data_IF_087362612520
#
_entry.id   IF_087362612520
#
_cell.length_a   1.000
_cell.length_b   1.000
_cell.length_c   1.000
_cell.angle_alpha   90.00
_cell.angle_beta   90.00
_cell.angle_gamma   90.00
#
_symmetry.space_group_name_H-M   'P 1'
#
loop_
_entity.id
_entity.type
_entity.pdbx_description
1 polymer ?
#
# COMPACT_ATOMS: atom_id res chain seq x y z
N UNK A 1 -37.53 -4.98 -7.09
CA UNK A 1 -37.10 -5.21 -6.17
C UNK A 1 -37.42 -6.46 -6.29
N UNK A 2 -36.40 -7.35 -6.36
CA UNK A 2 -36.98 -8.88 -6.24
C UNK A 2 -35.23 -9.82 -6.22
N UNK A 3 -34.59 -11.22 -5.93
CA UNK A 3 -33.50 -11.14 -5.75
C UNK A 3 -33.23 -12.48 -4.50
N UNK A 4 -34.38 -13.50 -4.48
CA UNK A 4 -33.33 -15.06 -4.20
C UNK A 4 -33.26 -15.07 -3.17
N UNK A 5 -33.93 -15.92 -1.83
CA UNK A 5 -33.41 -16.64 -0.53
C UNK A 5 -33.24 -17.87 -0.56
N UNK A 6 -32.05 -18.22 -0.44
CA UNK A 6 -31.27 -19.07 -0.41
C UNK A 6 -31.88 -20.62 -0.04
N UNK A 7 -31.79 -21.55 -0.63
CA UNK A 7 -32.26 -23.18 0.30
C UNK A 7 -31.51 -23.10 1.42
N UNK A 8 -31.64 -23.69 2.10
CA UNK A 8 -31.12 -24.70 3.54
C UNK A 8 -31.15 -26.19 3.16
N UNK A 9 -30.12 -26.59 3.65
CA UNK A 9 -30.17 -28.05 3.71
C UNK A 9 -31.32 -28.93 4.92
N UNK A 10 -30.96 -29.88 4.85
CA UNK A 10 -32.25 -30.66 5.84
C UNK A 10 -31.40 -30.92 7.42
N UNK A 11 -30.17 -30.22 7.66
CA UNK A 11 -29.67 -30.04 9.05
C UNK A 11 -29.31 -28.65 9.28
N UNK A 12 -30.54 -27.70 8.14
CA UNK A 12 -30.58 -25.89 8.61
C UNK A 12 -29.35 -25.36 7.91
N UNK A 13 -27.98 -26.17 6.97
CA UNK A 13 -27.29 -24.95 6.36
C UNK A 13 -27.38 -24.77 5.80
N UNK A 14 -27.17 -23.40 5.61
CA UNK A 14 -27.49 -22.72 4.17
C UNK A 14 -26.43 -22.99 2.84
N UNK A 15 -27.49 -23.37 1.80
CA UNK A 15 -26.65 -24.15 0.67
C UNK A 15 -26.36 -22.63 -0.10
N UNK A 16 -25.24 -22.39 -0.24
CA UNK A 16 -24.78 -21.52 -1.17
C UNK A 16 -24.83 -21.71 -2.56
N UNK A 17 -24.97 -21.14 -3.35
CA UNK A 17 -25.80 -21.81 -4.76
C UNK A 17 -24.47 -22.26 -5.28
N UNK A 18 -24.05 -23.10 -6.53
CA UNK A 18 -22.96 -23.46 -6.85
C UNK A 18 -23.10 -22.48 -8.38
N UNK A 19 -22.10 -22.01 -8.53
CA UNK A 19 -21.61 -20.94 -9.26
C UNK A 19 -22.37 -19.24 -9.55
N UNK A 20 -22.26 -18.30 -9.86
CA UNK A 20 -23.22 -17.18 -10.00
C UNK A 20 -23.07 -16.65 -11.40
N UNK A 21 -22.87 -18.27 -12.31
CA UNK A 21 -23.28 -18.04 -13.85
C UNK A 21 -24.43 -19.06 -13.49
N UNK A 22 -25.35 -19.10 -14.84
CA UNK A 22 -26.88 -19.78 -14.87
C UNK A 22 -26.25 -21.24 -15.45
N UNK A 23 -25.24 -21.05 -15.61
CA UNK A 23 -24.31 -23.13 -16.40
C UNK A 23 -23.97 -23.67 -14.82
N UNK A 24 -23.68 -23.08 -13.75
CA UNK A 24 -23.46 -23.87 -12.47
C UNK A 24 -21.83 -23.98 -12.08
N UNK A 25 -21.31 -23.27 -13.34
CA UNK A 25 -19.62 -23.44 -13.57
C UNK A 25 -18.88 -22.52 -12.47
N UNK A 26 -18.21 -22.56 -11.21
CA UNK A 26 -17.70 -22.33 -10.62
C UNK A 26 -15.70 -22.05 -11.05
N UNK A 27 -15.74 -20.91 -11.29
CA UNK A 27 -14.09 -20.44 -11.31
C UNK A 27 -13.31 -20.83 -10.53
N UNK A 28 -12.36 -20.96 -10.49
CA UNK A 28 -10.74 -21.58 -9.38
C UNK A 28 -10.76 -20.35 -8.65
N UNK A 29 -10.57 -19.10 -9.43
CA UNK A 29 -10.52 -17.68 -8.95
C UNK A 29 -11.68 -17.51 -7.63
N UNK A 30 -12.82 -17.75 -8.17
CA UNK A 30 -13.89 -17.73 -7.67
C UNK A 30 -13.72 -18.21 -5.78
N UNK A 31 -13.29 -19.53 -6.17
CA UNK A 31 -13.37 -20.54 -4.95
C UNK A 31 -11.84 -19.88 -4.31
N UNK A 32 -11.20 -19.22 -4.68
CA UNK A 32 -9.41 -18.83 -4.54
C UNK A 32 -10.44 -17.35 -3.56
N UNK A 33 -10.67 -16.56 -4.15
CA UNK A 33 -11.14 -15.05 -3.58
C UNK A 33 -12.31 -15.42 -2.44
N UNK A 34 -12.97 -16.82 -2.38
CA UNK A 34 -13.93 -17.06 -0.69
C UNK A 34 -13.12 -17.52 -0.02
N UNK A 35 -11.89 -18.55 -0.59
CA UNK A 35 -11.15 -19.13 0.71
C UNK A 35 -10.58 -17.59 1.52
N UNK A 36 -9.96 -17.01 0.61
CA UNK A 36 -9.00 -15.50 1.23
C UNK A 36 -9.64 -14.85 1.51
N UNK A 37 -11.17 -14.09 1.26
CA UNK A 37 -11.79 -13.43 2.23
C UNK A 37 -12.40 -14.34 3.18
N UNK A 38 -11.97 -15.88 3.39
CA UNK A 38 -12.49 -16.51 4.96
C UNK A 38 -10.89 -16.62 5.43
N UNK A 39 -10.21 -16.65 4.93
CA UNK A 39 -8.74 -16.59 5.90
C UNK A 39 -8.46 -14.99 6.43
N UNK A 40 -8.96 -14.39 5.73
CA UNK A 40 -8.73 -12.69 5.87
C UNK A 40 -9.72 -12.38 6.96
N UNK A 41 -11.44 -12.87 7.15
CA UNK A 41 -12.39 -13.02 8.19
C UNK A 41 -11.39 -13.69 9.22
N UNK A 42 -11.46 -15.05 9.28
CA UNK A 42 -10.54 -15.93 10.16
C UNK A 42 -9.46 -15.12 11.00
N UNK A 43 -8.57 -14.35 9.95
CA UNK A 43 -7.24 -14.04 10.98
C UNK A 43 -8.07 -12.78 11.72
N UNK A 44 -8.96 -12.46 11.63
CA UNK A 44 -9.52 -11.07 12.61
C UNK A 44 -10.28 -12.02 13.72
N UNK A 45 -9.95 -13.39 13.87
CA UNK A 45 -11.03 -13.75 14.77
C UNK A 45 -9.41 -14.73 15.28
N UNK A 46 -10.21 -14.26 17.23
CA UNK A 46 -9.34 -15.54 17.83
C UNK A 46 -9.73 -16.96 18.63
N UNK A 47 -9.37 -18.14 18.18
CA UNK A 47 -9.94 -19.13 18.91
C UNK A 47 -9.52 -19.20 19.94
N UNK A 48 -10.73 -19.23 21.07
CA UNK A 48 -10.94 -19.24 22.65
C UNK A 48 -11.21 -20.87 22.89
N UNK A 49 -10.96 -21.80 22.99
CA UNK A 49 -10.98 -23.34 23.66
C UNK A 49 -10.69 -23.68 24.42
N UNK A 50 -11.95 -23.13 25.70
CA UNK A 50 -11.81 -23.40 27.32
C UNK A 50 -12.50 -25.11 27.47
N UNK A 51 -11.96 -26.61 27.86
CA UNK A 51 -12.77 -27.17 28.10
C UNK A 51 -13.61 -27.55 27.54
N UNK A 52 -13.65 -28.06 26.12
CA UNK A 52 -14.68 -28.61 25.12
C UNK A 52 -15.73 -27.12 24.64
N UNK A 53 -15.65 -25.95 25.14
CA UNK A 53 -16.34 -25.10 24.16
C UNK A 53 -15.77 -24.24 23.65
N UNK A 54 -15.58 -23.78 22.64
CA UNK A 54 -15.03 -23.41 21.60
C UNK A 54 -15.71 -21.88 20.63
N UNK A 55 -15.12 -20.96 21.37
CA UNK A 55 -15.82 -19.83 20.87
C UNK A 55 -15.03 -18.62 19.99
N UNK A 56 -15.45 -17.92 18.90
CA UNK A 56 -14.94 -16.90 18.22
C UNK A 56 -14.89 -16.32 18.69
N UNK A 57 -13.76 -15.20 19.26
CA UNK A 57 -14.10 -14.31 19.31
C UNK A 57 -13.36 -13.25 18.27
N UNK A 58 -13.37 -11.51 18.46
CA UNK A 58 -12.77 -11.35 17.19
C UNK A 58 -11.21 -11.59 17.83
N UNK A 59 -10.19 -11.61 17.22
CA UNK A 59 -9.07 -11.18 17.67
C UNK A 59 -8.80 -10.07 17.51
N UNK A 60 -8.82 -9.04 19.34
CA UNK A 60 -7.73 -7.90 19.62
C UNK A 60 -6.50 -8.35 18.66
N UNK A 61 -6.85 -7.41 17.41
CA UNK A 61 -5.61 -7.29 15.93
C UNK A 61 -4.43 -6.63 16.67
N UNK A 62 -4.99 -5.46 18.06
CA UNK A 62 -4.25 -4.53 18.79
C UNK A 62 -2.64 -5.40 19.34
N UNK A 63 -2.17 -6.55 18.90
CA UNK A 63 -1.25 -7.21 19.20
C UNK A 63 -0.25 -7.29 18.40
N UNK A 64 -0.07 -6.99 16.96
CA UNK A 64 1.02 -6.82 16.61
C UNK A 64 0.85 -4.66 15.57
N UNK A 65 1.40 -4.71 16.71
CA UNK A 65 1.52 -2.98 16.63
C UNK A 65 0.24 -2.31 17.03
N UNK A 66 0.01 -2.21 17.93
CA UNK A 66 -0.87 -0.73 18.26
C UNK A 66 -0.14 0.13 18.43
N UNK A 67 0.47 0.99 17.42
CA UNK A 67 0.65 1.85 17.29
C UNK A 67 -0.19 2.88 17.19
N UNK A 68 -0.24 4.34 17.73
CA UNK A 68 -0.99 5.19 17.90
C UNK A 68 -0.76 5.91 15.95
N UNK A 69 -0.35 5.45 15.37
CA UNK A 69 -0.34 5.66 14.08
C UNK A 69 -1.43 5.63 13.30
N UNK A 70 -1.91 6.87 12.57
CA UNK A 70 -2.77 6.73 11.53
C UNK A 70 -2.76 6.69 10.28
N UNK A 71 -2.58 5.25 10.14
CA UNK A 71 -1.89 4.35 9.08
C UNK A 71 -2.88 4.65 7.74
N UNK A 72 -3.97 4.74 8.16
CA UNK A 72 -5.19 4.74 7.55
C UNK A 72 -5.14 6.12 6.51
N UNK A 73 -5.51 7.45 7.83
CA UNK A 73 -5.49 8.55 7.41
C UNK A 73 -4.73 8.99 6.42
N UNK A 74 -2.98 8.55 6.90
CA UNK A 74 -2.02 9.18 5.74
C UNK A 74 -2.41 8.30 4.45
N UNK A 75 -2.88 6.96 4.39
CA UNK A 75 -3.40 6.23 2.94
C UNK A 75 -4.00 7.25 2.18
N UNK A 76 -5.24 7.46 2.66
CA UNK A 76 -6.61 8.00 2.27
C UNK A 76 -6.05 9.56 1.86
N UNK A 77 -5.08 10.27 2.67
CA UNK A 77 -4.58 11.48 2.08
C UNK A 77 -3.74 11.20 0.57
N UNK A 78 -2.62 10.01 1.06
CA UNK A 78 -1.91 9.99 -0.13
C UNK A 78 -2.74 9.55 -1.34
N UNK A 79 -3.80 8.79 -1.11
CA UNK A 79 -4.77 8.28 -2.12
C UNK A 79 -5.42 9.49 -2.69
N UNK A 80 -5.57 10.59 -2.43
CA UNK A 80 -6.45 11.99 -3.15
C UNK A 80 -5.45 12.48 -3.97
N UNK A 81 -4.40 12.41 -3.55
CA UNK A 81 -3.25 13.17 -4.58
C UNK A 81 -3.13 12.15 -5.45
N UNK A 82 -3.33 10.40 -5.63
CA UNK A 82 -3.04 9.82 -6.69
C UNK A 82 -3.88 10.16 -7.81
N UNK A 83 -3.15 9.74 -8.93
CA UNK A 83 -4.34 8.79 -10.27
C UNK A 83 -4.34 7.41 -10.13
N UNK A 84 -5.21 6.80 -10.37
CA UNK A 84 -5.11 5.15 -10.67
C UNK A 84 -4.59 4.88 -12.00
N UNK A 85 -3.70 3.93 -11.47
CA UNK A 85 -3.79 2.95 -13.02
C UNK A 85 -4.02 2.75 -13.93
N UNK A 86 -5.44 2.83 -13.58
CA UNK A 86 -6.71 2.54 -14.81
C UNK A 86 -7.17 3.51 -15.74
N UNK A 87 -6.89 5.29 -14.88
CA UNK A 87 -7.03 6.14 -15.42
C UNK A 87 -5.76 6.62 -16.13
N UNK A 88 -4.30 6.17 -16.01
CA UNK A 88 -3.17 6.27 -16.66
C UNK A 88 -3.43 5.13 -17.71
N UNK A 89 -3.80 4.38 -17.69
CA UNK A 89 -3.56 3.04 -18.80
C UNK A 89 -4.96 3.32 -19.97
N UNK A 90 -6.10 4.36 -19.23
CA UNK A 90 -6.93 4.89 -20.67
C UNK A 90 -7.20 5.99 -21.16
N UNK A 91 -5.86 6.41 -20.84
CA UNK A 91 -5.87 7.82 -21.51
C UNK A 91 -4.11 7.88 -20.90
N UNK A 92 -3.14 7.89 -21.73
CA UNK A 92 -1.89 8.36 -21.47
C UNK A 92 -1.47 9.84 -21.11
N UNK A 93 -2.35 10.59 -21.04
CA UNK A 93 -1.95 11.75 -21.18
C UNK A 93 -3.04 12.29 -20.05
N UNK A 94 -3.73 11.60 -19.17
CA UNK A 94 -4.35 11.87 -18.03
C UNK A 94 -3.48 13.06 -16.98
N UNK A 95 -3.76 14.15 -16.78
CA UNK A 95 -3.29 15.30 -15.94
C UNK A 95 -3.08 14.70 -14.77
N UNK A 96 -1.80 14.94 -14.33
CA UNK A 96 -1.74 14.58 -12.39
C UNK A 96 -2.47 15.59 -11.40
N UNK A 97 -3.20 14.93 -10.27
CA UNK A 97 -3.60 15.81 -9.69
C UNK A 97 -2.08 16.76 -8.75
N UNK A 98 -1.11 15.29 -9.08
CA UNK A 98 0.31 16.75 -7.91
C UNK A 98 1.52 15.92 -8.63
N UNK A 99 2.22 16.80 -9.35
CA UNK A 99 3.02 16.66 -10.64
C UNK A 99 4.38 16.55 -9.82
N UNK A 100 5.51 15.59 -10.33
CA UNK A 100 6.49 15.55 -10.10
C UNK A 100 7.53 16.69 -11.06
N UNK A 101 8.81 16.83 -10.49
CA UNK A 101 9.24 17.17 -8.99
C UNK A 101 8.61 18.49 -8.89
N UNK A 102 9.15 19.24 -7.57
CA UNK A 102 9.14 20.89 -7.77
C UNK A 102 10.14 21.31 -8.63
N UNK A 103 9.68 23.12 -9.47
CA UNK A 103 11.21 23.13 -10.21
C UNK A 103 11.94 23.63 -9.35
N UNK A 104 12.96 23.55 -10.32
CA UNK A 104 14.19 23.28 -9.65
C UNK A 104 15.00 24.69 -8.23
N UNK A 105 14.33 26.06 -9.17
CA UNK A 105 14.20 27.15 -8.44
C UNK A 105 13.57 27.26 -6.69
N UNK A 106 12.43 26.17 -6.80
CA UNK A 106 12.02 26.14 -5.25
C UNK A 106 12.06 24.76 -4.99
N UNK A 107 12.98 23.83 -5.19
CA UNK A 107 12.61 22.14 -4.70
C UNK A 107 13.43 21.64 -3.79
N UNK A 108 14.33 22.90 -2.99
CA UNK A 108 14.44 22.22 -1.53
C UNK A 108 13.61 23.00 -0.20
N UNK A 109 12.98 24.66 -1.07
CA UNK A 109 12.67 25.38 0.44
C UNK A 109 10.81 24.88 0.44
N UNK A 110 10.26 24.29 -0.57
CA UNK A 110 9.10 24.04 -0.12
C UNK A 110 8.83 22.35 0.02
N UNK A 111 9.60 21.52 0.43
CA UNK A 111 8.91 20.65 0.32
C UNK A 111 8.69 19.68 1.76
N UNK A 112 8.74 20.53 2.49
CA UNK A 112 8.69 20.98 3.93
C UNK A 112 7.51 21.40 4.30
N UNK A 113 7.10 22.20 3.47
CA UNK A 113 6.03 23.71 4.02
C UNK A 113 4.65 23.12 3.48
N UNK A 114 2.99 23.97 3.45
CA UNK A 114 1.86 23.64 3.75
C UNK A 114 1.55 24.62 3.06
N UNK A 115 2.28 25.55 1.85
CA UNK A 115 1.41 26.04 1.11
C UNK A 115 1.05 25.64 0.37
N UNK A 116 0.07 26.21 -0.87
CA UNK A 116 -0.70 25.50 -2.25
C UNK A 116 0.64 25.08 -3.11
N UNK A 117 1.18 26.40 -3.20
CA UNK A 117 2.84 25.64 -4.33
C UNK A 117 3.47 24.73 -3.42
N UNK A 118 3.42 24.55 -2.59
CA UNK A 118 4.39 23.12 -2.13
C UNK A 118 3.54 22.20 -2.34
N UNK A 119 2.40 22.13 -2.52
CA UNK A 119 1.71 20.92 -2.46
C UNK A 119 1.26 20.19 -4.15
N UNK A 120 1.40 21.50 -4.79
CA UNK A 120 1.45 21.31 -5.94
C UNK A 120 2.28 20.36 -6.77
N UNK A 121 2.80 20.22 -6.48
CA UNK A 121 4.58 19.18 -6.47
C UNK A 121 4.80 18.30 -5.57
N UNK A 122 5.17 17.11 -5.81
CA UNK A 122 5.86 16.16 -5.15
C UNK A 122 6.70 15.34 -5.38
N UNK A 123 7.92 15.13 -5.07
CA UNK A 123 9.18 13.97 -5.13
C UNK A 123 8.73 12.76 -4.49
N UNK A 124 9.19 11.73 -5.11
CA UNK A 124 9.10 10.32 -4.32
C UNK A 124 9.51 10.79 -2.83
N UNK A 125 10.27 10.78 -2.21
CA UNK A 125 11.03 10.93 -1.39
C UNK A 125 9.78 11.92 -0.26
N UNK A 126 9.05 13.31 -0.47
CA UNK A 126 8.45 14.05 0.03
C UNK A 126 7.55 13.67 0.67
N UNK A 127 6.83 12.69 -0.63
CA UNK A 127 5.60 11.92 -0.39
C UNK A 127 5.42 11.32 0.57
N UNK A 128 6.79 10.51 0.69
CA UNK A 128 6.68 9.64 1.66
C UNK A 128 6.89 10.08 3.23
N UNK A 129 7.75 11.28 3.64
CA UNK A 129 7.75 11.97 4.30
C UNK A 129 6.78 13.01 4.80
N UNK A 130 5.77 12.92 3.83
CA UNK A 130 4.36 13.71 4.42
C UNK A 130 3.56 13.07 4.77
N UNK A 131 3.38 11.13 4.51
CA UNK A 131 2.82 10.33 4.67
C UNK A 131 3.05 10.03 6.46
N UNK A 132 4.77 9.96 6.30
CA UNK A 132 5.42 9.60 7.37
C UNK A 132 4.69 10.72 9.14
N UNK A 133 4.85 11.83 8.19
CA UNK A 133 4.17 12.67 9.12
C UNK A 133 2.85 12.69 9.30
N UNK A 134 1.58 12.64 7.92
CA UNK A 134 0.41 12.13 8.55
C UNK A 134 0.06 11.25 9.50
N UNK A 135 0.73 10.11 9.51
CA UNK A 135 0.59 9.03 10.43
C UNK A 135 0.97 9.10 11.73
N UNK A 136 1.74 10.17 12.01
CA UNK A 136 2.35 10.78 13.51
C UNK A 136 3.28 10.03 14.08
N UNK A 137 3.97 9.16 12.81
CA UNK A 137 5.32 8.67 13.00
C UNK A 137 6.66 9.89 13.30
N UNK A 138 6.38 11.37 12.45
CA UNK A 138 7.49 11.94 12.77
C UNK A 138 6.37 13.21 13.10
N UNK A 139 7.15 14.17 14.21
CA UNK A 139 6.11 15.51 14.48
C UNK A 139 6.18 16.26 13.30
N UNK A 140 6.99 16.77 12.73
CA UNK A 140 7.31 17.45 11.94
C UNK A 140 7.58 16.45 10.30
N UNK A 141 7.45 16.99 9.44
CA UNK A 141 8.02 16.56 7.60
C UNK A 141 9.29 17.03 7.75
N UNK A 142 9.97 15.10 8.22
CA UNK A 142 11.37 15.51 8.56
C UNK A 142 11.94 15.14 6.85
N UNK A 143 12.06 15.77 5.87
CA UNK A 143 13.02 14.78 4.46
C UNK A 143 14.07 14.22 4.44
N UNK A 144 13.80 13.21 4.33
CA UNK A 144 15.38 12.11 3.75
C UNK A 144 15.12 11.73 2.53
N UNK A 145 16.43 11.57 2.25
CA UNK A 145 16.36 10.46 1.01
C UNK A 145 16.49 9.00 1.09
N UNK A 146 15.71 8.47 -0.17
CA UNK A 146 15.60 7.10 -0.15
C UNK A 146 16.69 6.28 0.52
N UNK A 147 17.99 6.47 0.19
CA UNK A 147 19.24 5.77 0.56
C UNK A 147 19.20 5.43 2.49
N UNK A 148 18.69 7.29 3.26
CA UNK A 148 18.51 6.98 4.22
C UNK A 148 17.65 6.54 5.63
N UNK A 149 16.81 5.52 4.77
CA UNK A 149 15.97 4.84 5.13
C UNK A 149 16.47 3.27 5.87
N UNK A 150 16.96 2.96 5.20
CA UNK A 150 18.05 1.93 5.36
C UNK A 150 19.20 2.13 6.69
N UNK A 151 19.57 2.67 6.73
CA UNK A 151 20.07 3.72 8.05
C UNK A 151 19.43 4.22 9.12
N UNK A 152 18.42 5.01 9.08
CA UNK A 152 17.42 4.99 9.73
C UNK A 152 16.65 3.68 10.79
N UNK A 153 16.62 2.39 9.71
CA UNK A 153 16.00 1.55 10.68
C UNK A 153 16.98 0.74 11.18
N UNK A 154 18.45 0.66 10.90
CA UNK A 154 19.22 0.05 11.74
C UNK A 154 19.78 0.59 12.89
N UNK A 155 19.66 2.38 12.94
CA UNK A 155 19.57 2.24 14.28
C UNK A 155 18.94 2.88 14.99
N UNK A 156 17.32 2.54 14.47
CA UNK A 156 16.21 2.87 15.30
C UNK A 156 15.44 1.56 14.80
N UNK A 157 15.54 0.76 15.06
CA UNK A 157 15.23 -0.70 14.54
C UNK A 157 13.31 -0.61 15.47
N UNK A 158 13.67 -0.18 16.74
CA UNK A 158 12.22 0.19 17.58
C UNK A 158 11.14 1.08 16.85
N UNK A 159 11.67 1.90 15.79
CA UNK A 159 10.48 2.71 15.50
C UNK A 159 10.47 2.57 13.91
N UNK A 160 11.74 2.00 13.27
CA UNK A 160 11.19 1.75 11.58
C UNK A 160 11.96 0.32 11.52
N UNK A 161 10.96 -0.83 11.38
CA UNK A 161 11.69 -2.22 11.11
C UNK A 161 11.68 -2.59 9.86
N UNK A 162 12.57 -3.38 9.31
CA UNK A 162 12.53 -4.00 7.96
C UNK A 162 11.99 -5.18 7.56
N UNK A 163 11.22 -4.75 6.82
CA UNK A 163 10.03 -5.71 6.34
C UNK A 163 9.84 -6.50 5.04
N UNK A 164 11.36 -7.33 4.70
CA UNK A 164 11.21 -7.32 3.06
C UNK A 164 10.66 -9.06 2.62
N UNK A 165 10.06 -9.90 3.59
CA UNK A 165 9.73 -10.51 3.15
C UNK A 165 8.05 -11.24 3.10
N UNK A 166 7.23 -9.61 3.61
CA UNK A 166 6.06 -10.01 3.69
C UNK A 166 5.28 -8.09 3.92
N UNK A 167 5.38 -7.33 2.47
CA UNK A 167 5.01 -6.26 3.11
C UNK A 167 3.77 -5.92 3.30
N UNK A 168 3.31 -4.88 4.03
CA UNK A 168 2.14 -5.16 4.72
C UNK A 168 1.82 -3.47 4.28
N UNK A 169 0.23 -3.04 4.08
CA UNK A 169 -0.18 -1.65 3.99
C UNK A 169 0.51 -0.89 5.08
N UNK A 170 1.03 0.38 4.30
CA UNK A 170 1.59 1.79 5.20
C UNK A 170 2.81 1.44 5.56
N UNK A 171 3.53 -0.27 5.05
CA UNK A 171 4.72 0.36 4.83
C UNK A 171 5.16 1.47 3.93
N UNK A 172 6.63 1.53 3.81
CA UNK A 172 7.66 2.37 2.99
C UNK A 172 8.72 1.34 2.25
N UNK A 173 8.19 1.38 0.83
CA UNK A 173 9.08 0.76 0.23
C UNK A 173 10.01 1.66 -0.57
N UNK A 174 11.20 1.41 -0.01
CA UNK A 174 12.30 2.27 -0.78
C UNK A 174 13.53 1.74 -1.81
N UNK A 175 14.31 2.23 -2.27
CA UNK A 175 15.84 1.92 -3.13
C UNK A 175 16.58 3.12 -3.20
N UNK A 176 17.90 3.05 -3.09
CA UNK A 176 18.28 4.44 -3.85
C UNK A 176 18.27 5.09 -5.14
N UNK A 177 16.99 6.12 -4.13
CA UNK A 177 16.80 6.62 -5.62
C UNK A 177 15.70 6.58 -6.00
N UNK A 178 14.72 6.12 -4.93
CA UNK A 178 13.21 6.04 -5.25
C UNK A 178 12.53 5.75 -3.87
N UNK A 179 11.38 6.02 -3.52
CA UNK A 179 10.68 5.56 -2.15
C UNK A 179 9.18 5.85 -2.66
N UNK A 180 8.43 4.86 -2.26
CA UNK A 180 7.05 5.12 -1.87
C UNK A 180 5.97 4.30 -0.75
N UNK A 181 4.76 4.26 -0.75
CA UNK A 181 3.98 3.92 0.32
C UNK A 181 3.25 2.62 -0.28
N UNK A 182 3.10 1.04 0.74
CA UNK A 182 2.58 0.45 0.44
C UNK A 182 1.24 0.46 0.78
N UNK A 183 0.24 0.65 -0.42
CA UNK A 183 -1.22 0.40 -0.50
C UNK A 183 -1.80 -0.70 -0.17
N UNK A 184 -1.40 -1.86 -0.54
CA UNK A 184 -1.49 -3.22 -0.71
C UNK A 184 -0.48 -4.03 -0.63
N UNK A 185 -0.33 -5.73 -0.53
CA UNK A 185 0.26 -6.55 -1.16
C UNK A 185 -0.74 -7.75 -1.40
N UNK A 186 -0.23 -8.61 -2.11
CA UNK A 186 -1.09 -9.95 -2.28
C UNK A 186 0.04 -11.29 -2.57
N UNK A 187 0.16 -11.69 -1.48
CA UNK A 187 1.31 -12.34 -1.07
C UNK A 187 0.97 -14.04 -2.01
N UNK A 188 0.08 -14.33 -2.69
CA UNK A 188 -0.25 -14.97 -3.92
C UNK A 188 0.33 -14.85 -5.27
N UNK A 189 0.14 -13.70 -6.16
CA UNK A 189 0.96 -13.68 -6.96
C UNK A 189 1.80 -12.36 -7.16
N UNK A 190 2.18 -12.18 -5.81
CA UNK A 190 3.40 -11.64 -5.59
C UNK A 190 3.51 -9.86 -6.20
N UNK A 191 1.95 -9.41 -5.88
CA UNK A 191 1.71 -7.93 -6.31
C UNK A 191 1.58 -6.99 -5.22
N UNK A 192 2.18 -5.97 -5.31
CA UNK A 192 2.41 -4.67 -4.57
C UNK A 192 1.86 -3.82 -5.43
N UNK A 193 0.77 -3.26 -4.56
CA UNK A 193 0.08 -1.96 -4.83
C UNK A 193 0.83 -0.97 -3.87
N UNK A 194 1.54 0.42 -4.87
CA UNK A 194 1.88 1.43 -4.05
C UNK A 194 1.74 2.42 -4.71
N UNK A 195 1.26 3.64 -3.37
CA UNK A 195 1.20 5.15 -3.90
C UNK A 195 2.82 5.65 -3.78
N UNK A 196 3.05 6.46 -5.36
CA UNK A 196 4.28 7.13 -5.33
C UNK A 196 3.96 7.91 -6.41
N UNK A 197 5.12 9.14 -5.88
CA UNK A 197 5.37 10.26 -7.08
C UNK A 197 6.61 9.73 -7.68
N UNK A 198 6.11 9.93 -9.02
CA UNK A 198 7.11 9.19 -10.36
C UNK A 198 7.49 10.01 -11.59
N UNK A 199 8.54 10.22 -11.70
CA UNK A 199 9.41 11.24 -13.00
C UNK A 199 9.37 10.63 -14.11
N UNK A 200 9.26 11.43 -15.45
CA UNK A 200 9.11 10.64 -15.97
C UNK A 200 10.41 10.62 -17.21
N UNK A 201 11.70 10.76 -16.55
CA UNK A 201 12.97 10.33 -17.09
C UNK A 201 13.10 8.95 -16.09
N UNK A 202 12.59 8.54 -14.94
CA UNK A 202 12.27 6.95 -14.46
C UNK A 202 12.29 6.05 -15.35
N UNK A 203 11.63 5.96 -16.02
CA UNK A 203 10.56 5.09 -16.71
C UNK A 203 10.92 5.30 -18.58
N UNK A 204 11.07 4.19 -19.36
CA UNK A 204 10.30 4.04 -20.76
C UNK A 204 9.95 2.61 -20.97
N UNK A 205 9.42 1.42 -19.87
CA UNK A 205 9.49 0.24 -20.46
C UNK A 205 7.57 0.17 -20.40
N UNK A 206 6.68 0.86 -19.69
CA UNK A 206 5.52 1.14 -20.04
C UNK A 206 4.81 2.00 -21.40
N UNK A 207 5.31 0.69 -22.43
CA UNK A 207 5.03 1.17 -23.61
C UNK A 207 4.17 2.53 -23.87
N UNK A 208 4.22 3.95 -24.18
CA UNK A 208 3.03 5.16 -24.03
C UNK A 208 2.64 5.35 -22.41
N UNK A 209 3.06 5.09 -21.45
CA UNK A 209 2.61 6.01 -20.58
C UNK A 209 4.05 6.72 -19.97
N UNK A 210 2.93 8.14 -19.94
CA UNK A 210 4.41 9.33 -19.53
C UNK A 210 4.02 9.59 -17.96
N UNK A 211 5.01 9.33 -17.01
CA UNK A 211 4.52 9.15 -15.31
C UNK A 211 5.26 10.91 -15.25
N UNK A 212 4.30 11.56 -14.48
CA UNK A 212 4.74 13.20 -13.93
C UNK A 212 4.01 13.73 -12.81
N UNK A 213 4.32 12.59 -11.80
CA UNK A 213 3.31 13.01 -10.76
C UNK A 213 2.80 11.90 -9.91
N UNK A 214 2.01 11.65 -8.71
CA UNK A 214 1.46 10.85 -7.91
C UNK A 214 0.53 9.88 -8.80
N UNK A 215 1.15 8.75 -8.57
CA UNK A 215 0.15 7.29 -8.99
C UNK A 215 -0.45 6.13 -8.10
N UNK A 216 -1.15 5.58 -8.18
CA UNK A 216 -1.31 4.38 -7.60
C UNK A 216 -0.69 3.55 -8.55
N UNK A 217 0.22 2.83 -8.27
CA UNK A 217 0.86 1.42 -9.57
C UNK A 217 0.78 -0.11 -8.74
N UNK A 218 0.72 -0.88 -9.31
CA UNK A 218 0.86 -2.22 -9.41
C UNK A 218 1.99 -2.73 -9.71
N UNK A 219 3.09 -3.32 -9.18
CA UNK A 219 4.26 -4.53 -9.64
C UNK A 219 4.31 -5.61 -9.12
N UNK A 220 5.19 -6.16 -9.49
CA UNK A 220 5.11 -8.10 -9.15
C UNK A 220 6.64 -7.69 -8.05
N UNK A 221 6.87 -7.76 -7.30
CA UNK A 221 7.54 -7.99 -5.96
C UNK A 221 9.26 -8.75 -6.50
N UNK A 222 8.88 -9.56 -7.09
CA UNK A 222 9.93 -10.42 -7.43
C UNK A 222 10.66 -10.12 -8.61
N UNK A 223 9.80 -8.82 -9.32
CA UNK A 223 10.89 -8.46 -10.57
C UNK A 223 11.14 -6.61 -9.99
N UNK A 224 11.59 -6.82 -11.57
CA UNK A 224 11.84 -4.75 -11.39
C UNK A 224 10.55 -3.79 -11.53
N UNK A 225 10.62 -3.03 -10.21
CA UNK A 225 9.64 -2.04 -10.21
C UNK A 225 10.03 -0.80 -11.29
N UNK A 226 10.89 -0.54 -11.84
CA UNK A 226 11.23 0.78 -12.73
C UNK A 226 12.19 0.51 -13.59
N UNK A 227 12.67 1.06 -14.67
CA UNK A 227 13.55 0.98 -15.44
C UNK A 227 15.39 1.54 -14.48
N UNK A 228 15.08 2.30 -13.61
CA UNK A 228 16.33 2.74 -13.29
C UNK A 228 16.20 1.44 -12.13
N UNK A 229 15.38 0.72 -11.68
CA UNK A 229 15.82 -0.14 -10.49
C UNK A 229 16.83 -0.70 -10.97
N UNK A 230 16.12 -2.03 -12.43
CA UNK A 230 16.97 -2.93 -13.26
C UNK A 230 18.39 -2.56 -13.57
N UNK A 231 18.68 -1.54 -13.80
CA UNK A 231 19.95 -1.03 -13.76
C UNK A 231 21.17 -1.15 -13.48
N UNK A 232 20.56 -0.40 -11.78
CA UNK A 232 21.80 -0.47 -10.89
C UNK A 232 22.12 -1.37 -9.81
N UNK A 233 20.97 -2.77 -10.02
CA UNK A 233 20.75 -4.04 -9.30
C UNK A 233 20.29 -3.33 -7.82
N UNK A 234 19.45 -2.82 -8.10
CA UNK A 234 18.96 -1.94 -6.30
C UNK A 234 18.05 -2.62 -6.29
N UNK A 235 17.85 -3.39 -4.65
CA UNK A 235 17.14 -4.44 -4.52
C UNK A 235 16.42 -3.57 -3.41
N UNK A 236 14.42 -3.61 -3.86
CA UNK A 236 14.16 -2.86 -3.19
C UNK A 236 13.59 -3.45 -1.62
N UNK A 237 13.80 -2.66 -0.47
CA UNK A 237 13.63 -2.80 0.53
C UNK A 237 12.23 -2.29 1.62
N UNK A 238 11.60 -3.00 2.42
CA UNK A 238 10.39 -2.73 3.11
C UNK A 238 10.92 -1.92 4.10
N UNK A 239 10.03 -0.76 4.74
CA UNK A 239 10.27 -0.26 6.14
C UNK A 239 8.56 0.05 6.45
N UNK A 240 8.65 -1.07 8.04
CA UNK A 240 7.11 -0.83 8.81
C UNK A 240 7.56 0.49 9.94
N UNK A 241 6.90 1.14 9.58
CA UNK A 241 6.94 2.54 11.02
C UNK A 241 6.12 1.42 12.23
N UNK A 242 6.68 2.11 13.42
CA UNK A 242 6.39 1.29 14.73
C UNK A 242 5.78 1.92 15.56
N UNK A 243 6.07 3.11 16.02
CA UNK A 243 6.16 4.57 17.17
C UNK A 243 5.49 5.83 16.58
N UNK A 244 4.47 6.18 17.18
CA UNK A 244 4.19 7.32 17.30
C UNK A 244 5.40 8.48 17.79
N UNK A 245 5.63 9.93 16.95
CA UNK A 245 6.85 10.27 17.25
C UNK A 245 6.99 10.86 18.67
N UNK A 246 5.78 10.43 19.33
CA UNK A 246 5.83 11.48 21.16
C UNK A 246 6.91 10.17 22.07
N UNK A 247 6.49 8.98 21.09
CA UNK A 247 7.06 7.23 22.06
C UNK A 247 8.80 7.79 21.65
#
# INVERSE_FOLDING_TARGET
>A
MNGKRGKFNKKGKKIYKRGYTENGTTYMWEVTQEIERWYNEGTEKKNNCNDGSCTLSNQDNNKLINSDLKIQEGLDWAEDLAITEAELRSDHNTSYKVKYPHPWEYGKKLRAKNTEESLEYMDCTELVCRYLNKIEWSEDIKIINSSEFKTYATKHPDKLMINNDSPKKGDIFAWNGHAGIVKSYNSTTKKVTTIESISEQSYSWHEGIKFDGVVIWTYDKDKNHLRDNKKKGKIIQYYTPLKHYSK
#
